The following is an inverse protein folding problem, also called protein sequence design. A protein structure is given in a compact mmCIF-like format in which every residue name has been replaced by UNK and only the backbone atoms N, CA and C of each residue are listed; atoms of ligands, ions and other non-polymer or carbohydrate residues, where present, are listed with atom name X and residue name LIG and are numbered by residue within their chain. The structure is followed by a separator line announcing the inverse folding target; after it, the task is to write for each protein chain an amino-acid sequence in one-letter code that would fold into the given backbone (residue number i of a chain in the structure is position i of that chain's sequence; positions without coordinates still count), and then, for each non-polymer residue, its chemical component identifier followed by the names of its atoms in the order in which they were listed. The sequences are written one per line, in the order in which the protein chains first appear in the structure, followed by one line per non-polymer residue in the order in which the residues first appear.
data_IF_592171800111
#
_entry.id   IF_592171800111
#
_cell.length_a   1.000
_cell.length_b   1.000
_cell.length_c   1.000
_cell.angle_alpha   90.00
_cell.angle_beta   90.00
_cell.angle_gamma   90.00
#
_symmetry.space_group_name_H-M   'P 1'
#
loop_
_entity.id
_entity.type
_entity.pdbx_description
1 polymer ?
#
# COMPACT_ATOMS: atom_id res chain seq x y z
N UNK A 1 31.48 16.06 0.42
CA UNK A 1 32.33 15.60 -0.47
C UNK A 1 33.16 13.91 0.00
N UNK A 2 32.65 12.80 -1.01
CA UNK A 2 33.75 12.07 -0.43
C UNK A 2 35.01 11.72 -1.15
N UNK A 3 36.46 11.50 -0.71
CA UNK A 3 37.25 11.48 -1.20
C UNK A 3 37.83 10.44 -2.07
N UNK A 4 37.50 9.44 -1.09
CA UNK A 4 37.74 8.24 -1.80
C UNK A 4 37.10 7.76 -2.87
N UNK A 5 37.71 7.27 -3.92
CA UNK A 5 37.16 6.66 -4.66
C UNK A 5 35.62 5.54 -4.79
N UNK A 6 36.45 4.60 -3.69
CA UNK A 6 35.48 3.37 -3.50
C UNK A 6 34.04 4.33 -2.79
N UNK A 7 34.09 5.51 -2.06
CA UNK A 7 32.90 6.14 -1.57
C UNK A 7 32.16 6.82 -2.44
N UNK A 8 33.15 7.58 -3.68
CA UNK A 8 32.52 8.14 -4.75
C UNK A 8 31.65 7.07 -5.32
N UNK A 9 31.90 5.92 -5.65
CA UNK A 9 31.51 4.88 -6.55
C UNK A 9 29.96 4.22 -5.65
N UNK A 10 30.03 4.38 -4.02
CA UNK A 10 29.21 3.90 -3.59
C UNK A 10 27.98 4.80 -3.43
N UNK A 11 28.29 6.35 -3.50
CA UNK A 11 27.81 7.26 -3.45
C UNK A 11 26.73 7.06 -4.58
N UNK A 12 27.19 6.83 -6.01
CA UNK A 12 26.75 6.81 -7.10
C UNK A 12 25.21 5.48 -7.10
N UNK A 13 26.09 4.53 -6.15
CA UNK A 13 24.93 3.45 -6.26
C UNK A 13 23.91 3.41 -5.44
N UNK A 14 24.12 4.62 -4.10
CA UNK A 14 23.37 4.55 -3.57
C UNK A 14 22.02 5.61 -3.66
N UNK A 15 22.61 6.65 -4.76
CA UNK A 15 21.36 7.37 -5.62
C UNK A 15 20.37 6.52 -6.27
N UNK A 16 21.59 5.52 -7.27
CA UNK A 16 20.66 5.02 -8.16
C UNK A 16 19.19 4.33 -7.50
N UNK A 17 19.80 3.03 -6.28
CA UNK A 17 19.15 2.51 -5.60
C UNK A 17 17.74 3.24 -5.06
N UNK A 18 18.22 4.85 -4.64
CA UNK A 18 16.98 5.73 -4.08
C UNK A 18 16.22 5.79 -4.86
N UNK A 19 16.38 6.14 -5.73
CA UNK A 19 15.61 6.82 -6.54
C UNK A 19 14.69 5.03 -7.14
N UNK A 20 14.71 4.48 -7.43
CA UNK A 20 14.43 3.23 -7.42
C UNK A 20 13.41 2.60 -6.52
N UNK A 21 14.07 2.98 -5.16
CA UNK A 21 13.27 2.36 -3.57
C UNK A 21 12.18 3.49 -3.77
N UNK A 22 12.85 4.52 -4.24
CA UNK A 22 11.50 5.84 -3.84
C UNK A 22 10.16 5.29 -4.45
N UNK A 23 10.02 5.30 -6.27
CA UNK A 23 9.22 4.78 -6.80
C UNK A 23 8.43 3.58 -6.44
N UNK A 24 9.18 2.25 -6.20
CA UNK A 24 8.08 1.10 -5.07
C UNK A 24 7.49 1.64 -4.13
N UNK A 25 8.59 1.95 -3.49
CA UNK A 25 7.62 2.23 -1.94
C UNK A 25 6.72 3.36 -1.88
N UNK A 26 6.58 4.70 -2.75
CA UNK A 26 5.52 5.21 -2.92
C UNK A 26 4.84 5.14 -3.46
N UNK A 27 4.26 4.21 -4.48
CA UNK A 27 3.62 3.47 -4.85
C UNK A 27 2.78 2.32 -4.32
N UNK A 28 3.57 1.59 -2.87
CA UNK A 28 3.01 0.83 -2.28
C UNK A 28 2.40 1.61 -1.18
N UNK A 29 3.06 2.76 -0.62
CA UNK A 29 2.03 3.99 0.06
C UNK A 29 0.61 4.45 -0.06
N UNK A 30 1.03 5.21 -1.32
CA UNK A 30 -0.54 5.10 -2.02
C UNK A 30 -1.18 4.20 -2.06
N UNK A 31 -1.16 3.42 -2.43
CA UNK A 31 -2.48 2.32 -2.71
C UNK A 31 -3.08 1.69 -1.14
N UNK A 32 -1.99 1.87 0.19
CA UNK A 32 -2.19 1.54 1.15
C UNK A 32 -3.12 2.58 1.81
N UNK A 33 -2.64 4.09 1.29
CA UNK A 33 -3.79 4.75 1.98
C UNK A 33 -4.96 4.76 1.18
N UNK A 34 -4.98 4.71 -0.07
CA UNK A 34 -6.34 4.60 -0.63
C UNK A 34 -7.20 3.65 -0.46
N UNK A 35 -6.43 2.04 0.29
CA UNK A 35 -7.32 1.49 0.38
C UNK A 35 -7.88 1.73 1.80
N UNK A 36 -7.14 2.63 2.75
CA UNK A 36 -7.55 2.99 3.90
C UNK A 36 -8.84 4.07 3.59
N UNK A 37 -8.77 4.58 2.68
CA UNK A 37 -9.74 5.64 2.04
C UNK A 37 -11.55 5.03 1.80
N UNK A 38 -11.16 3.96 0.97
CA UNK A 38 -12.27 3.26 0.70
C UNK A 38 -13.07 2.46 1.97
N UNK A 39 -12.17 2.12 2.96
CA UNK A 39 -12.48 1.73 3.84
C UNK A 39 -13.58 3.00 4.80
N UNK A 40 -13.27 4.03 4.49
CA UNK A 40 -13.97 5.11 5.49
C UNK A 40 -15.29 5.61 4.22
N UNK A 41 -15.30 5.52 3.26
CA UNK A 41 -16.37 5.65 2.32
C UNK A 41 -17.41 4.50 2.39
N UNK A 42 -16.62 3.62 2.80
CA UNK A 42 -17.83 2.48 2.04
C UNK A 42 -18.26 2.17 1.11
N UNK A 43 -16.96 2.25 -0.04
CA UNK A 43 -17.04 1.76 -1.11
C UNK A 43 -17.41 0.54 -1.77
N UNK A 44 -18.45 0.33 -2.79
CA UNK A 44 -18.23 -1.19 -3.13
C UNK A 44 -17.12 -1.34 -3.56
N UNK A 45 -16.11 -0.61 -4.14
CA UNK A 45 -14.99 -1.72 -4.76
C UNK A 45 -13.59 -1.66 -3.68
N UNK A 46 -14.02 -1.29 -2.28
CA UNK A 46 -12.89 -1.66 -1.14
C UNK A 46 -12.39 -2.58 -1.27
N UNK A 47 -12.99 -3.64 -1.48
CA UNK A 47 -12.31 -5.42 -2.15
C UNK A 47 -11.03 -5.15 -2.73
N UNK A 48 -11.17 -4.31 -4.50
CA UNK A 48 -10.43 -3.82 -5.34
C UNK A 48 -8.88 -3.38 -4.82
N UNK A 49 -9.36 -2.39 -3.89
CA UNK A 49 -8.64 -1.43 -3.52
C UNK A 49 -7.65 -2.13 -2.67
N UNK A 50 -8.13 -3.12 -1.72
CA UNK A 50 -7.28 -4.12 -1.42
C UNK A 50 -6.45 -4.89 -1.49
N UNK A 51 -7.13 -5.57 -2.72
CA UNK A 51 -6.15 -6.30 -3.87
C UNK A 51 -4.86 -5.69 -4.29
N UNK A 52 -5.31 -4.72 -4.72
CA UNK A 52 -4.20 -3.59 -5.70
C UNK A 52 -3.29 -2.80 -4.53
N UNK A 53 -3.83 -2.49 -3.24
CA UNK A 53 -2.36 -2.49 -2.24
C UNK A 53 -1.59 -3.83 -1.47
N UNK A 54 -2.07 -4.93 -2.24
CA UNK A 54 -1.36 -6.39 -1.61
C UNK A 54 -0.41 -6.69 -2.49
N UNK A 55 -1.09 -6.31 -4.22
CA UNK A 55 0.34 -6.57 -5.15
C UNK A 55 0.58 -5.86 -4.86
N UNK A 56 0.98 -4.59 -4.78
CA UNK A 56 1.55 -3.34 -4.76
C UNK A 56 2.93 -3.71 -3.80
N UNK A 57 2.62 -4.12 -2.69
CA UNK A 57 3.48 -4.49 -1.41
C UNK A 57 4.11 -6.05 -1.80
N UNK A 58 3.80 -6.62 -2.31
CA UNK A 58 4.18 -7.97 -2.96
C UNK A 58 5.28 -7.62 -3.93
N UNK A 59 5.40 -6.74 -4.86
CA UNK A 59 5.99 -6.43 -6.06
C UNK A 59 7.46 -5.57 -5.35
N UNK A 60 6.83 -4.88 -4.05
CA UNK A 60 7.76 -4.25 -3.08
C UNK A 60 9.11 -4.64 -2.15
N UNK A 61 8.09 -5.44 -2.25
CA UNK A 61 8.78 -7.13 -0.67
C UNK A 61 9.85 -7.81 -1.94
N UNK A 62 9.80 -8.31 -3.00
CA UNK A 62 10.00 -9.65 -4.03
C UNK A 62 11.23 -8.29 -5.19
N UNK A 63 11.31 -7.21 -4.91
CA UNK A 63 12.56 -6.40 -5.83
C UNK A 63 13.25 -5.93 -4.01
N UNK A 64 13.06 -5.99 -3.13
CA UNK A 64 13.62 -6.23 -1.49
C UNK A 64 14.02 -4.11 -0.84
N UNK A 65 12.95 -3.71 -1.70
CA UNK A 65 13.19 -2.02 -1.27
C UNK A 65 11.97 -2.31 -0.07
N UNK A 66 11.56 -3.16 0.26
CA UNK A 66 10.35 -3.29 1.80
C UNK A 66 11.36 -5.30 2.28
N UNK A 67 11.11 -4.73 3.29
CA UNK A 67 11.44 -6.14 3.89
C UNK A 67 10.30 -7.50 4.13
N UNK A 68 10.30 -8.68 3.54
CA UNK A 68 9.20 -9.41 3.82
C UNK A 68 8.05 -9.33 4.85
N UNK A 69 8.72 -9.42 6.03
CA UNK A 69 8.26 -9.13 7.50
C UNK A 69 7.46 -7.97 7.16
N UNK A 70 7.69 -6.64 6.99
CA UNK A 70 7.09 -5.36 7.15
C UNK A 70 5.64 -5.17 5.84
N UNK A 71 5.92 -6.33 4.95
CA UNK A 71 5.38 -6.36 3.88
C UNK A 71 3.80 -7.41 4.07
N UNK A 72 4.17 -8.39 4.69
CA UNK A 72 3.56 -9.40 6.00
C UNK A 72 2.41 -8.49 6.44
N UNK A 73 2.95 -8.32 7.80
CA UNK A 73 2.52 -7.41 9.05
C UNK A 73 1.86 -6.27 8.00
N UNK A 74 1.97 -5.50 7.17
CA UNK A 74 0.95 -4.30 5.78
C UNK A 74 -0.01 -5.12 6.00
N UNK A 75 -0.12 -6.44 4.83
CA UNK A 75 -1.29 -7.01 4.44
C UNK A 75 -2.05 -7.61 5.76
N UNK A 76 -1.40 -8.75 6.65
CA UNK A 76 -2.41 -9.27 7.65
C UNK A 76 -3.27 -8.19 8.60
N UNK A 77 -2.57 -6.47 8.44
CA UNK A 77 -3.48 -5.54 9.01
C UNK A 77 -4.53 -4.78 7.80
N UNK A 78 -4.07 -5.08 6.41
CA UNK A 78 -5.21 -4.42 5.67
C UNK A 78 -6.30 -5.56 5.68
N UNK A 79 -5.92 -7.14 5.53
CA UNK A 79 -6.91 -8.33 5.37
C UNK A 79 -8.23 -8.27 7.14
N UNK A 80 -7.07 -8.20 7.98
CA UNK A 80 -8.09 -8.05 9.42
C UNK A 80 -8.97 -6.87 9.42
N UNK A 81 -8.82 -5.73 8.49
CA UNK A 81 -9.65 -4.42 8.62
C UNK A 81 -10.93 -4.61 7.42
N UNK A 82 -10.35 -5.93 6.44
CA UNK A 82 -11.41 -6.05 5.05
C UNK A 82 -12.45 -7.21 5.82
N UNK A 83 -12.19 -8.16 6.60
CA UNK A 83 -12.73 -9.13 7.34
C UNK A 83 -13.88 -8.90 7.85
N UNK A 84 -13.18 -7.62 9.15
CA UNK A 84 -14.27 -6.99 9.96
C UNK A 84 -14.73 -6.09 9.25
N UNK A 85 -14.78 -5.46 8.22
CA UNK A 85 -15.94 -4.59 7.10
C UNK A 85 -16.56 -5.85 6.70
N UNK A 86 -16.36 -6.96 6.29
CA UNK A 86 -17.44 -7.86 5.70
C UNK A 86 -18.69 -8.35 6.85
N UNK A 87 -17.65 -8.65 7.74
CA UNK A 87 -18.80 -9.24 9.26
C UNK A 87 -19.29 -8.15 9.84
N UNK A 88 -18.84 -6.95 9.82
CA UNK A 88 -19.69 -6.01 10.61
C UNK A 88 -21.08 -5.91 9.57
N UNK A 89 -22.16 -5.79 9.97
CA UNK A 89 -23.72 -5.61 9.13
C UNK A 89 -23.77 -4.25 9.20
N UNK A 90 -24.09 -4.13 7.66
CA UNK A 90 -24.07 -2.94 6.61
C UNK A 90 -24.65 -2.16 7.96
N UNK A 91 -23.97 -0.55 7.72
CA UNK A 91 -24.64 0.71 8.81
C UNK A 91 -25.65 0.73 7.69
N UNK A 92 -26.81 0.70 7.75
CA UNK A 92 -27.94 1.46 7.31
C UNK A 92 -27.83 0.97 5.82
N UNK A 93 -29.01 0.75 5.32
CA UNK A 93 -29.89 1.04 3.81
C UNK A 93 -30.52 2.32 3.66
N UNK A 94 -29.76 3.11 3.89
CA UNK A 94 -30.49 4.76 4.17
C UNK A 94 -29.87 5.44 3.01
N UNK A 95 -28.32 5.13 2.51
CA UNK A 95 -27.76 5.57 1.30
C UNK A 95 -28.43 5.08 0.00
N UNK A 96 -28.65 4.40 -0.54
CA UNK A 96 -29.41 3.54 -1.77
C UNK A 96 -30.75 4.56 -2.28
N UNK A 97 -31.33 4.88 -1.35
CA UNK A 97 -32.94 5.53 -1.33
C UNK A 97 -32.69 7.20 -2.03
N UNK A 98 -31.22 7.67 -1.59
CA UNK A 98 -31.01 9.13 -1.92
C UNK A 98 -30.40 9.20 -3.15
N UNK A 99 -29.63 8.48 -4.47
CA UNK A 99 -29.07 8.46 -5.34
C UNK A 99 -30.34 7.92 -6.47
N UNK A 100 -31.23 7.57 -6.06
CA UNK A 100 -32.75 7.75 -7.58
C UNK A 100 -33.79 8.79 -6.40
N UNK A 101 -33.78 9.67 -6.99
CA UNK A 101 -34.49 10.68 -6.78
C UNK A 101 -34.00 11.75 -7.49
#
# INVERSE_FOLDING_TARGET
MANIISQIKRNRQNEKRRIHNRTFRGAARTAITAARGSFAENDPETKEAVMLAISALDKAAQKGVIHPNNASRRKGRLMKRLAAFLSAPPKTEEAVAKKKK
#
